data_IF_903443697688
#
_entry.id   IF_903443697688
#
_cell.length_a   1.000
_cell.length_b   1.000
_cell.length_c   1.000
_cell.angle_alpha   90.00
_cell.angle_beta   90.00
_cell.angle_gamma   90.00
#
_symmetry.space_group_name_H-M   'P 1'
#
loop_
_entity.id
_entity.type
_entity.pdbx_description
1 polymer ?
#
# COMPACT_ATOMS: atom_id res chain seq x y z
N UNK A 1 -22.72 21.84 -26.48
CA UNK A 1 -22.87 20.19 -25.74
C UNK A 1 -23.34 20.99 -24.39
N UNK A 2 -23.89 20.54 -23.72
CA UNK A 2 -24.36 20.93 -22.31
C UNK A 2 -24.62 19.92 -21.66
N UNK A 3 -24.99 19.93 -20.25
CA UNK A 3 -24.77 18.90 -18.73
C UNK A 3 -25.55 18.01 -19.09
N UNK A 4 -27.05 18.85 -19.53
CA UNK A 4 -28.70 17.68 -20.07
C UNK A 4 -28.35 17.04 -20.74
N UNK A 5 -27.33 17.46 -22.05
CA UNK A 5 -27.04 16.50 -23.47
C UNK A 5 -26.29 15.51 -22.42
N UNK A 6 -24.98 15.59 -22.00
CA UNK A 6 -24.06 14.66 -21.60
C UNK A 6 -25.28 13.81 -20.93
N UNK A 7 -25.87 14.28 -19.62
CA UNK A 7 -26.37 12.77 -18.85
C UNK A 7 -27.10 11.85 -19.94
N UNK A 8 -28.28 12.32 -20.59
CA UNK A 8 -29.41 11.66 -21.20
C UNK A 8 -28.45 10.77 -22.29
N UNK A 9 -27.48 11.39 -22.83
CA UNK A 9 -26.68 10.85 -24.46
C UNK A 9 -25.55 9.55 -23.97
N UNK A 10 -24.86 10.07 -22.76
CA UNK A 10 -24.11 9.19 -22.08
C UNK A 10 -23.98 8.60 -20.68
N UNK A 11 -25.06 8.73 -20.49
CA UNK A 11 -25.45 7.64 -19.25
C UNK A 11 -26.95 7.74 -18.57
N UNK A 12 -27.36 7.99 -19.98
CA UNK A 12 -29.22 7.44 -19.85
C UNK A 12 -29.66 7.82 -18.99
N UNK A 13 -29.32 8.96 -18.56
CA UNK A 13 -30.07 9.42 -17.65
C UNK A 13 -31.72 10.03 -17.85
N UNK A 14 -32.55 9.78 -17.05
CA UNK A 14 -34.08 10.03 -17.37
C UNK A 14 -33.88 11.34 -17.12
N UNK A 15 -35.28 12.19 -17.72
CA UNK A 15 -35.87 13.20 -17.49
C UNK A 15 -36.08 14.14 -15.87
N UNK A 16 -36.48 12.85 -15.48
CA UNK A 16 -36.55 12.67 -13.91
C UNK A 16 -35.90 13.20 -12.86
N UNK A 17 -34.52 11.69 -13.53
CA UNK A 17 -32.85 12.10 -13.32
C UNK A 17 -31.97 13.57 -13.43
N UNK A 18 -32.37 13.61 -14.82
CA UNK A 18 -31.55 14.94 -14.80
C UNK A 18 -31.35 15.73 -14.50
N UNK A 19 -32.32 17.08 -13.74
CA UNK A 19 -32.41 17.94 -13.19
C UNK A 19 -31.24 17.58 -11.47
N UNK A 20 -31.64 16.55 -11.15
CA UNK A 20 -31.10 16.09 -9.79
C UNK A 20 -29.51 15.87 -9.64
N UNK A 21 -28.90 15.49 -11.04
CA UNK A 21 -27.77 15.58 -11.24
C UNK A 21 -26.75 16.42 -11.74
N UNK A 22 -27.72 17.25 -12.30
CA UNK A 22 -27.25 19.04 -12.84
C UNK A 22 -26.90 19.86 -11.31
N UNK A 23 -28.00 19.65 -10.25
CA UNK A 23 -27.44 19.86 -9.04
C UNK A 23 -26.19 19.12 -8.25
N UNK A 24 -26.63 17.74 -8.48
CA UNK A 24 -25.30 17.10 -7.69
C UNK A 24 -24.09 17.41 -8.37
N UNK A 25 -23.79 17.31 -9.53
CA UNK A 25 -22.87 18.19 -9.77
C UNK A 25 -22.37 19.78 -9.83
N UNK A 26 -23.27 20.45 -10.21
CA UNK A 26 -22.60 21.50 -9.56
C UNK A 26 -22.06 21.76 -7.93
N UNK A 27 -23.06 20.99 -7.22
CA UNK A 27 -22.67 20.71 -5.86
C UNK A 27 -21.24 20.38 -5.64
N UNK A 28 -20.98 19.33 -6.10
CA UNK A 28 -19.79 18.27 -6.16
C UNK A 28 -18.53 19.54 -6.62
N UNK A 29 -18.55 20.68 -7.97
CA UNK A 29 -17.75 21.28 -8.42
C UNK A 29 -17.57 22.34 -7.25
N UNK A 30 -18.62 22.87 -6.67
CA UNK A 30 -18.74 24.15 -5.53
C UNK A 30 -18.14 23.74 -4.64
N UNK A 31 -18.17 22.27 -4.18
CA UNK A 31 -17.35 21.90 -2.50
C UNK A 31 -15.83 21.76 -3.29
N UNK A 32 -15.09 22.64 -2.23
CA UNK A 32 -13.53 22.51 -2.49
C UNK A 32 -13.02 22.81 -3.83
N UNK A 33 -13.63 23.37 -4.55
CA UNK A 33 -13.18 24.45 -5.79
C UNK A 33 -12.81 25.46 -6.26
N UNK A 34 -12.48 25.96 -7.41
CA UNK A 34 -12.58 27.52 -7.33
C UNK A 34 -13.73 27.48 -9.17
N UNK A 35 -14.63 26.57 -8.45
CA UNK A 35 -15.46 26.35 -9.76
C UNK A 35 -16.59 27.66 -9.73
N UNK A 36 -16.63 28.73 -10.53
CA UNK A 36 -17.57 30.24 -10.60
C UNK A 36 -18.80 29.90 -10.52
N UNK A 37 -19.89 30.35 -10.14
CA UNK A 37 -21.19 29.80 -10.04
C UNK A 37 -21.65 31.44 -10.63
N UNK A 38 -22.46 31.18 -11.87
CA UNK A 38 -23.43 32.11 -12.18
C UNK A 38 -23.94 31.91 -13.66
N UNK A 39 -24.08 32.99 -14.45
CA UNK A 39 -25.27 32.39 -15.73
C UNK A 39 -24.72 31.30 -16.97
N UNK A 40 -25.33 30.50 -17.51
CA UNK A 40 -24.93 29.65 -18.17
C UNK A 40 -24.00 28.14 -17.68
N UNK A 41 -24.85 27.94 -16.36
CA UNK A 41 -24.44 27.01 -15.42
C UNK A 41 -24.25 25.88 -16.32
N UNK A 42 -25.22 24.92 -17.08
CA UNK A 42 -24.90 23.86 -17.61
C UNK A 42 -23.94 23.55 -18.58
N UNK A 43 -23.46 24.71 -19.97
CA UNK A 43 -22.51 24.25 -20.45
C UNK A 43 -21.25 24.82 -19.92
N UNK A 44 -21.02 25.67 -18.53
CA UNK A 44 -19.23 25.58 -17.92
C UNK A 44 -19.48 24.56 -16.99
N UNK A 45 -20.55 23.92 -16.51
CA UNK A 45 -20.46 22.33 -15.66
C UNK A 45 -20.27 20.88 -16.73
N UNK A 46 -20.66 21.29 -18.11
CA UNK A 46 -20.54 20.38 -18.93
C UNK A 46 -18.41 20.38 -19.21
N UNK A 47 -17.95 21.72 -19.15
CA UNK A 47 -16.63 22.01 -19.63
C UNK A 47 -15.65 21.30 -18.46
N UNK A 48 -16.42 21.42 -17.07
CA UNK A 48 -15.27 21.15 -16.30
C UNK A 48 -15.99 19.41 -16.17
N UNK A 49 -16.79 18.78 -16.11
CA UNK A 49 -17.06 17.35 -15.82
C UNK A 49 -16.06 16.23 -17.36
N UNK A 50 -15.36 17.48 -17.83
CA UNK A 50 -14.25 16.54 -19.33
C UNK A 50 -13.22 16.52 -18.55
N UNK A 51 -13.17 16.77 -17.49
CA UNK A 51 -11.86 16.70 -16.68
C UNK A 51 -12.04 15.77 -15.60
N UNK A 52 -11.34 14.34 -15.69
CA UNK A 52 -10.70 13.31 -15.09
C UNK A 52 -11.20 14.15 -13.04
N UNK A 53 -10.59 14.71 -12.77
CA UNK A 53 -10.61 15.34 -11.35
C UNK A 53 -12.30 16.16 -11.21
N UNK A 54 -12.62 16.58 -11.44
CA UNK A 54 -14.20 17.17 -11.45
C UNK A 54 -15.35 16.22 -12.26
N UNK A 55 -14.94 15.04 -13.00
CA UNK A 55 -15.93 14.02 -12.98
C UNK A 55 -15.77 12.93 -12.22
N UNK A 56 -15.05 12.83 -11.40
CA UNK A 56 -14.55 11.97 -10.61
C UNK A 56 -15.26 12.62 -8.98
N UNK A 57 -15.26 13.72 -8.56
CA UNK A 57 -15.98 14.25 -7.41
C UNK A 57 -17.49 14.01 -7.75
N UNK A 58 -18.08 14.28 -8.99
CA UNK A 58 -19.55 14.64 -9.28
C UNK A 58 -19.73 12.89 -9.29
N UNK A 59 -18.88 11.86 -9.48
CA UNK A 59 -19.34 10.17 -9.93
C UNK A 59 -19.75 10.05 -8.13
N UNK A 60 -18.48 10.23 -7.20
CA UNK A 60 -18.75 9.57 -6.20
C UNK A 60 -20.10 10.37 -5.09
N UNK A 61 -20.08 11.39 -5.41
CA UNK A 61 -21.92 11.45 -4.61
C UNK A 61 -23.05 11.11 -5.27
N UNK A 62 -22.55 10.98 -6.75
CA UNK A 62 -23.93 9.80 -7.09
C UNK A 62 -23.99 8.79 -7.07
N UNK A 63 -22.97 7.53 -6.98
CA UNK A 63 -22.88 6.58 -6.21
C UNK A 63 -23.53 5.95 -5.00
N UNK A 64 -23.64 7.41 -4.15
CA UNK A 64 -23.76 6.93 -2.88
C UNK A 64 -25.39 7.63 -2.81
N UNK A 65 -25.97 7.98 -3.81
CA UNK A 65 -27.44 8.84 -3.57
C UNK A 65 -28.40 7.83 -3.62
N UNK A 66 -29.12 7.58 -2.96
CA UNK A 66 -30.40 7.23 -3.12
C UNK A 66 -31.39 7.65 -4.55
N UNK A 67 -32.58 6.52 -5.01
CA UNK A 67 -33.01 7.50 -6.21
C UNK A 67 -32.33 7.48 -7.46
N UNK A 68 -30.73 6.98 -7.81
CA UNK A 68 -30.46 7.27 -8.70
C UNK A 68 -30.12 6.36 -9.10
N UNK A 69 -30.48 5.87 -10.72
CA UNK A 69 -30.81 4.71 -11.67
C UNK A 69 -29.55 4.05 -11.18
N UNK A 70 -29.29 2.43 -11.52
CA UNK A 70 -28.04 1.54 -11.15
C UNK A 70 -27.72 1.64 -12.78
N UNK A 71 -28.06 2.14 -13.77
CA UNK A 71 -27.75 2.05 -15.35
C UNK A 71 -26.74 3.89 -15.24
N UNK A 72 -27.29 4.96 -14.42
CA UNK A 72 -26.74 5.58 -14.64
C UNK A 72 -25.32 6.04 -13.20
N UNK A 73 -25.24 5.03 -12.47
CA UNK A 73 -24.19 4.96 -11.48
C UNK A 73 -23.00 4.11 -12.11
N UNK A 74 -23.61 2.98 -13.03
CA UNK A 74 -22.83 2.12 -13.34
C UNK A 74 -21.67 2.58 -14.83
N UNK A 75 -22.46 3.39 -15.99
CA UNK A 75 -22.00 4.26 -16.82
C UNK A 75 -20.96 5.27 -16.45
N UNK A 76 -21.53 5.88 -15.14
CA UNK A 76 -20.80 6.82 -14.03
C UNK A 76 -19.50 6.24 -13.72
N UNK A 77 -19.59 5.19 -13.23
CA UNK A 77 -18.02 4.87 -12.59
C UNK A 77 -17.03 4.50 -13.74
N UNK A 78 -17.74 3.45 -14.96
CA UNK A 78 -16.93 3.43 -16.24
C UNK A 78 -16.64 4.27 -17.01
N UNK A 79 -17.23 5.59 -16.75
CA UNK A 79 -16.73 6.67 -17.42
C UNK A 79 -15.59 7.22 -16.81
N UNK A 80 -15.36 7.11 -15.80
CA UNK A 80 -14.77 8.02 -14.66
C UNK A 80 -13.33 7.30 -14.79
N UNK A 81 -12.84 5.74 -14.52
CA UNK A 81 -12.21 4.83 -14.40
C UNK A 81 -11.43 5.03 -16.33
N UNK A 82 -12.27 4.89 -16.93
CA UNK A 82 -11.60 4.65 -18.63
C UNK A 82 -11.32 6.41 -18.87
N UNK A 83 -11.65 7.41 -18.41
CA UNK A 83 -10.94 8.56 -19.17
C UNK A 83 -9.84 8.78 -18.26
N UNK A 84 -9.55 8.13 -17.67
CA UNK A 84 -8.09 8.15 -16.41
C UNK A 84 -7.26 7.16 -17.36
N UNK A 85 -7.36 6.40 -18.62
CA UNK A 85 -6.35 5.74 -19.40
C UNK A 85 -5.88 6.52 -20.51
N UNK A 86 -6.31 7.99 -20.74
CA UNK A 86 -5.92 9.20 -21.68
C UNK A 86 -5.28 10.04 -20.86
N UNK A 87 -5.17 10.03 -19.14
CA UNK A 87 -4.05 11.09 -18.89
C UNK A 87 -2.75 11.45 -18.99
N UNK A 88 -2.81 13.00 -19.29
CA UNK A 88 -1.29 13.13 -19.80
C UNK A 88 -1.19 13.79 -18.64
N UNK A 89 0.35 14.51 -18.69
CA UNK A 89 1.24 14.81 -17.31
C UNK A 89 0.55 16.27 -16.85
N UNK A 90 0.63 15.81 -15.81
CA UNK A 90 -0.20 17.07 -14.98
C UNK A 90 -1.78 17.15 -14.09
N UNK A 91 -2.14 15.83 -15.06
CA UNK A 91 -3.64 15.97 -15.15
C UNK A 91 -3.55 15.17 -13.76
N UNK A 92 -4.28 15.47 -13.21
CA UNK A 92 -4.93 14.51 -11.50
C UNK A 92 -6.51 13.62 -12.27
N UNK A 93 -6.04 12.07 -11.77
CA UNK A 93 -7.01 11.45 -11.80
C UNK A 93 -8.73 11.77 -10.97
N UNK A 94 -9.31 11.40 -11.19
CA UNK A 94 -10.54 11.21 -10.69
C UNK A 94 -10.68 11.11 -8.99
N UNK A 95 -11.27 11.36 -8.24
CA UNK A 95 -11.25 11.07 -7.14
C UNK A 95 -12.35 10.21 -6.61
N UNK A 96 -11.93 9.08 -5.77
CA UNK A 96 -13.11 8.01 -5.70
C UNK A 96 -12.81 6.59 -6.45
N UNK A 97 -11.30 6.52 -6.76
CA UNK A 97 -10.72 5.39 -7.76
C UNK A 97 -11.13 4.18 -7.44
N UNK A 98 -11.10 4.08 -6.05
CA UNK A 98 -11.55 2.78 -5.25
C UNK A 98 -12.92 2.39 -4.94
N UNK A 99 -13.47 3.68 -4.59
CA UNK A 99 -14.59 3.71 -4.53
C UNK A 99 -15.49 3.27 -5.69
N UNK A 100 -15.48 3.85 -6.54
CA UNK A 100 -15.98 3.75 -8.21
C UNK A 100 -15.79 1.96 -8.41
N UNK A 101 -14.30 1.55 -8.42
CA UNK A 101 -13.83 0.17 -8.89
C UNK A 101 -14.60 -0.86 -7.63
N UNK A 102 -14.51 -0.71 -6.42
CA UNK A 102 -15.18 -1.22 -5.03
C UNK A 102 -16.90 -1.48 -5.52
N UNK A 103 -17.65 -0.22 -6.38
CA UNK A 103 -18.63 -0.68 -6.54
C UNK A 103 -19.23 -1.45 -7.59
N UNK A 104 -18.73 -1.15 -8.97
CA UNK A 104 -18.41 -2.05 -10.00
C UNK A 104 -18.22 -3.58 -9.48
N UNK A 105 -16.91 -3.73 -9.05
CA UNK A 105 -16.60 -5.42 -8.48
C UNK A 105 -17.82 -5.94 -7.45
N UNK A 106 -18.68 -5.21 -6.62
CA UNK A 106 -20.23 -5.53 -6.04
C UNK A 106 -21.06 -5.36 -6.92
N UNK A 107 -21.23 -4.75 -7.83
CA UNK A 107 -22.02 -4.78 -8.97
C UNK A 107 -22.21 -5.72 -10.08
N UNK A 108 -20.71 -6.63 -9.95
CA UNK A 108 -20.52 -7.45 -11.06
C UNK A 108 -20.02 -7.01 -12.70
N UNK A 109 -20.00 -5.15 -12.53
CA UNK A 109 -19.94 -4.65 -13.58
C UNK A 109 -18.85 -4.67 -14.33
N UNK A 110 -17.42 -4.59 -13.47
CA UNK A 110 -16.05 -4.04 -13.73
C UNK A 110 -15.72 -4.81 -15.17
N UNK A 111 -15.14 -4.12 -15.53
CA UNK A 111 -14.82 -4.65 -17.19
C UNK A 111 -13.19 -3.86 -17.37
N UNK A 112 -12.60 -5.12 -18.30
CA UNK A 112 -11.03 -4.68 -18.11
C UNK A 112 -10.15 -3.44 -18.46
N UNK A 113 -11.26 -2.64 -18.78
CA UNK A 113 -10.81 -1.18 -19.59
C UNK A 113 -10.77 -0.10 -18.47
N UNK A 114 -11.75 -0.29 -17.25
CA UNK A 114 -11.94 0.17 -15.54
C UNK A 114 -10.74 -0.46 -15.19
N UNK A 115 -9.74 -1.57 -15.24
CA UNK A 115 -8.53 -1.82 -14.69
C UNK A 115 -7.37 -0.81 -15.46
N UNK A 116 -7.23 -0.76 -16.58
CA UNK A 116 -6.81 -0.02 -17.36
C UNK A 116 -6.89 1.83 -16.86
N UNK A 117 -8.05 2.02 -16.76
CA UNK A 117 -8.27 2.85 -16.24
C UNK A 117 -7.68 3.79 -14.58
N UNK A 118 -8.22 2.49 -13.36
CA UNK A 118 -7.28 2.48 -12.40
C UNK A 118 -5.65 2.13 -12.30
N UNK A 119 -5.23 1.61 -12.83
CA UNK A 119 -3.70 1.39 -13.50
C UNK A 119 -3.12 2.37 -13.92
N UNK A 120 -3.85 3.33 -14.85
CA UNK A 120 -3.15 4.75 -14.49
C UNK A 120 -3.98 5.70 -13.94
N UNK A 121 -4.52 5.76 -13.16
CA UNK A 121 -4.79 6.91 -11.85
C UNK A 121 -3.97 6.48 -10.86
N UNK A 122 -3.33 5.07 -10.82
CA UNK A 122 -2.41 5.08 -9.92
C UNK A 122 -1.12 5.41 -9.87
N UNK A 123 -0.73 5.29 -11.55
CA UNK A 123 0.50 5.79 -11.77
C UNK A 123 0.63 7.60 -11.45
N UNK A 124 -0.34 8.14 -11.59
CA UNK A 124 -0.66 9.51 -11.40
C UNK A 124 -0.76 10.18 -10.11
N UNK A 125 -1.30 8.96 -9.19
CA UNK A 125 -1.60 9.67 -8.28
C UNK A 125 -0.61 9.88 -6.76
N UNK A 126 0.67 9.56 -7.03
CA UNK A 126 1.56 9.32 -5.33
C UNK A 126 2.18 11.05 -6.17
N UNK A 127 2.23 11.30 -6.37
CA UNK A 127 3.03 12.62 -6.85
C UNK A 127 2.30 14.06 -7.18
N UNK A 128 0.95 14.34 -6.84
CA UNK A 128 0.01 15.17 -7.39
C UNK A 128 -0.63 16.21 -6.25
N UNK A 129 -0.93 14.66 -4.96
CA UNK A 129 -1.57 15.53 -4.04
C UNK A 129 -1.39 14.22 -2.95
N UNK A 130 -1.29 14.77 -1.77
CA UNK A 130 -1.11 14.14 0.14
C UNK A 130 -2.85 14.19 0.40
N UNK A 131 -3.50 14.98 -0.37
CA UNK A 131 -5.67 15.01 -0.30
C UNK A 131 -5.70 13.87 -0.34
N UNK A 132 -5.76 12.81 -1.45
CA UNK A 132 -6.11 11.82 -1.84
C UNK A 132 -6.36 10.42 -1.11
N UNK A 133 -7.01 10.24 0.03
CA UNK A 133 -7.60 9.69 1.06
C UNK A 133 -8.63 8.97 0.65
N UNK A 134 -8.47 8.28 0.18
CA UNK A 134 -9.83 7.28 0.25
C UNK A 134 -9.57 5.98 1.69
N UNK A 135 -10.57 5.87 2.12
CA UNK A 135 -10.70 4.79 3.61
C UNK A 135 -10.68 3.23 2.89
N UNK A 136 -9.91 2.73 3.67
CA UNK A 136 -10.05 1.31 4.16
C UNK A 136 -11.27 0.49 3.12
N UNK A 137 -12.69 0.83 3.89
CA UNK A 137 -13.85 0.53 3.46
C UNK A 137 -13.85 0.42 1.76
N UNK A 138 -13.39 1.44 1.12
CA UNK A 138 -13.44 1.37 -0.22
C UNK A 138 -12.01 0.39 -0.93
N UNK A 139 -11.06 0.76 -0.56
CA UNK A 139 -9.92 -0.09 -0.57
C UNK A 139 -10.00 -1.28 -0.89
N UNK A 140 -10.65 -1.86 0.07
CA UNK A 140 -10.87 -3.45 -0.02
C UNK A 140 -11.43 -4.18 -1.40
N UNK A 141 -12.69 -3.71 -1.14
CA UNK A 141 -13.40 -4.29 -1.87
C UNK A 141 -13.04 -4.17 -3.48
N UNK A 142 -12.31 -3.15 -3.47
CA UNK A 142 -12.33 -2.77 -4.85
C UNK A 142 -10.53 -4.00 -5.46
N UNK A 143 -9.83 -3.74 -4.24
CA UNK A 143 -8.93 -5.21 -4.37
C UNK A 143 -9.32 -6.33 -4.83
N UNK A 144 -10.33 -6.53 -3.96
CA UNK A 144 -11.09 -7.74 -4.18
C UNK A 144 -11.49 -7.68 -5.38
N UNK A 145 -12.36 -7.27 -6.31
CA UNK A 145 -13.25 -7.17 -7.33
C UNK A 145 -12.23 -7.07 -8.46
N UNK A 146 -10.65 -6.27 -8.43
CA UNK A 146 -10.04 -6.52 -9.81
C UNK A 146 -8.99 -7.50 -9.84
N UNK A 147 -8.57 -8.05 -8.31
CA UNK A 147 -7.67 -8.66 -8.29
C UNK A 147 -8.35 -10.38 -8.89
N UNK A 148 -9.34 -10.52 -8.73
CA UNK A 148 -10.25 -11.95 -9.00
C UNK A 148 -10.78 -11.61 -10.80
N UNK A 149 -10.75 -10.62 -10.44
CA UNK A 149 -11.13 -10.31 -12.32
C UNK A 149 -10.81 -11.24 -13.30
N UNK A 150 -11.85 -12.19 -14.46
CA UNK A 150 -10.76 -13.03 -15.25
C UNK A 150 -9.88 -12.83 -15.86
N UNK A 151 -10.02 -11.48 -16.61
CA UNK A 151 -9.41 -10.87 -17.51
C UNK A 151 -8.15 -10.19 -16.98
N UNK A 152 -8.11 -10.41 -15.82
CA UNK A 152 -7.01 -9.81 -15.32
C UNK A 152 -5.77 -11.07 -15.39
N UNK A 153 -4.41 -11.07 -16.19
CA UNK A 153 -3.37 -12.11 -15.94
C UNK A 153 -2.45 -11.62 -14.66
N UNK A 154 -1.80 -12.73 -14.62
CA UNK A 154 -1.01 -13.31 -12.75
C UNK A 154 -0.02 -12.08 -12.89
N UNK A 155 0.26 -11.30 -13.86
CA UNK A 155 1.36 -10.36 -13.77
C UNK A 155 1.00 -9.41 -13.82
N UNK A 156 -0.32 -8.56 -14.56
CA UNK A 156 -0.90 -7.58 -14.55
C UNK A 156 -1.48 -7.48 -12.56
N UNK A 157 -1.57 -8.73 -12.29
CA UNK A 157 -2.68 -8.77 -10.94
C UNK A 157 -0.91 -8.05 -9.64
N UNK A 158 -0.02 -8.84 -9.90
CA UNK A 158 1.50 -8.69 -9.35
C UNK A 158 1.41 -6.91 -8.93
N UNK A 159 1.79 -6.40 -10.52
CA UNK A 159 2.03 -5.52 -10.66
C UNK A 159 1.08 -4.15 -10.03
N UNK A 160 -0.48 -4.62 -10.09
CA UNK A 160 -1.40 -3.40 -9.96
C UNK A 160 -1.74 -3.68 -8.26
N UNK A 161 -1.04 -5.15 -7.33
CA UNK A 161 -0.59 -5.17 -6.12
C UNK A 161 0.03 -4.16 -5.58
N UNK A 162 1.72 -4.41 -6.16
CA UNK A 162 2.86 -3.21 -5.87
C UNK A 162 2.57 -2.04 -6.14
N UNK A 163 1.67 -1.35 -6.93
CA UNK A 163 1.15 -0.50 -7.28
C UNK A 163 0.71 0.19 -6.45
N UNK A 164 -0.63 -0.08 -5.80
CA UNK A 164 -1.71 0.20 -4.63
C UNK A 164 -0.83 0.34 -3.44
N UNK A 165 -0.35 -0.74 -3.12
CA UNK A 165 0.91 -0.64 -2.07
C UNK A 165 1.76 0.61 -2.14
N UNK A 166 2.35 0.79 -3.12
CA UNK A 166 3.26 1.91 -3.37
C UNK A 166 2.71 3.19 -3.46
N UNK A 167 1.23 3.29 -3.80
CA UNK A 167 0.55 4.67 -3.65
C UNK A 167 -0.15 5.01 -2.58
N UNK A 168 -0.35 3.84 -1.98
CA UNK A 168 -1.13 3.82 -0.57
C UNK A 168 -0.54 4.30 0.81
N UNK A 169 0.92 3.50 0.47
CA UNK A 169 1.90 4.07 1.37
C UNK A 169 2.26 5.67 1.90
N UNK A 170 2.51 6.23 0.34
CA UNK A 170 2.59 7.52 -0.23
C UNK A 170 1.74 8.24 0.38
N UNK A 171 0.44 7.74 0.26
CA UNK A 171 -0.89 8.28 0.34
C UNK A 171 -1.14 7.80 1.80
N UNK A 172 -1.12 8.23 3.27
CA UNK A 172 -1.72 8.00 4.30
C UNK A 172 -1.07 6.77 5.01
N UNK A 173 -0.34 6.06 4.49
CA UNK A 173 0.62 5.12 5.26
C UNK A 173 -0.23 3.81 5.12
N UNK A 174 -1.16 3.68 4.78
CA UNK A 174 -2.07 2.31 4.66
C UNK A 174 -1.42 0.80 4.38
N UNK A 175 -0.50 1.16 3.73
CA UNK A 175 0.40 -0.31 3.14
C UNK A 175 0.19 -1.48 3.30
N UNK A 176 0.56 -0.94 4.76
CA UNK A 176 0.40 -2.84 5.78
C UNK A 176 -0.77 -3.11 5.53
N UNK A 177 -2.11 -2.57 6.24
CA UNK A 177 -3.39 -3.04 6.36
C UNK A 177 -3.84 -3.60 5.53
N UNK A 178 -3.51 -2.87 3.28
CA UNK A 178 -3.83 -3.72 2.29
C UNK A 178 -3.32 -4.28 2.33
N UNK A 179 -1.90 -4.70 2.44
CA UNK A 179 -0.97 -6.22 2.20
C UNK A 179 -1.66 -6.68 3.29
N UNK A 180 -1.56 -7.04 4.50
CA UNK A 180 -2.21 -7.79 5.32
C UNK A 180 -3.70 -8.23 4.83
N UNK A 181 -4.48 -7.35 4.24
CA UNK A 181 -5.57 -7.64 3.79
C UNK A 181 -5.42 -8.20 2.74
N UNK A 182 -4.82 -8.15 1.49
CA UNK A 182 -4.89 -9.23 0.26
C UNK A 182 -4.06 -10.56 0.56
N UNK A 183 -3.50 -10.25 1.73
CA UNK A 183 -2.78 -11.58 1.76
C UNK A 183 -3.52 -12.85 2.70
N UNK A 184 -4.70 -11.85 3.40
CA UNK A 184 -5.88 -12.81 3.51
C UNK A 184 -6.92 -13.22 2.93
N UNK A 185 -6.85 -12.54 1.55
CA UNK A 185 -7.89 -12.93 0.70
C UNK A 185 -7.89 -14.72 0.28
N UNK A 186 -9.26 -15.39 0.63
CA UNK A 186 -9.50 -16.68 -0.01
C UNK A 186 -9.27 -16.65 -1.64
N UNK A 187 -9.96 -15.88 -2.45
CA UNK A 187 -10.20 -15.60 -3.54
C UNK A 187 -8.64 -15.84 -4.11
N UNK A 188 -7.79 -15.08 -3.55
CA UNK A 188 -6.35 -14.52 -4.35
C UNK A 188 -5.94 -16.14 -3.64
N UNK A 189 -5.38 -16.46 -5.09
CA UNK A 189 -4.26 -18.00 -5.58
C UNK A 189 -2.80 -17.45 -4.25
N UNK A 190 -2.64 -18.60 -3.21
CA UNK A 190 -1.56 -19.02 -2.48
C UNK A 190 -0.20 -18.74 -3.63
N UNK A 191 -0.26 -19.15 -4.60
CA UNK A 191 0.67 -18.97 -5.63
C UNK A 191 1.45 -17.36 -5.89
N UNK A 192 -0.10 -16.49 -6.21
CA UNK A 192 -0.06 -15.56 -5.95
C UNK A 192 0.75 -14.81 -5.47
N UNK A 193 0.22 -14.85 -4.12
CA UNK A 193 0.89 -14.25 -2.72
C UNK A 193 1.58 -14.53 -2.58
N UNK A 194 2.22 -15.69 -2.76
CA UNK A 194 3.09 -16.20 -2.21
C UNK A 194 4.79 -15.20 -3.35
N UNK A 195 4.43 -15.17 -4.68
CA UNK A 195 4.87 -14.50 -5.99
C UNK A 195 4.96 -12.65 -5.64
N UNK A 196 4.19 -11.88 -5.06
CA UNK A 196 4.22 -10.70 -3.97
C UNK A 196 4.81 -11.08 -3.21
N UNK A 197 5.02 -11.59 -2.17
CA UNK A 197 6.17 -11.69 -1.06
C UNK A 197 7.59 -11.98 -1.42
N UNK A 198 7.68 -12.82 -2.22
CA UNK A 198 9.11 -12.85 -3.25
C UNK A 198 9.62 -11.60 -3.89
N UNK A 199 8.71 -11.22 -4.28
CA UNK A 199 9.33 -9.72 -5.45
C UNK A 199 9.63 -9.20 -4.54
N UNK A 200 9.07 -8.44 -3.23
CA UNK A 200 8.66 -7.61 -2.20
C UNK A 200 9.32 -7.87 -1.34
N UNK A 201 10.31 -9.01 -1.16
CA UNK A 201 11.76 -9.70 -0.19
C UNK A 201 12.44 -9.63 -0.80
N UNK A 202 12.62 -9.89 -2.27
CA UNK A 202 14.10 -10.67 -2.91
C UNK A 202 14.58 -9.08 -3.53
N UNK A 203 13.53 -8.07 -4.42
CA UNK A 203 14.05 -7.38 -5.09
C UNK A 203 14.22 -5.66 -3.95
N UNK A 204 15.50 -5.84 -3.51
CA UNK A 204 16.02 -4.76 -2.84
C UNK A 204 15.83 -4.31 -3.78
N UNK A 205 14.89 -2.96 -3.76
CA UNK A 205 14.39 -1.98 -5.08
C UNK A 205 15.39 -0.51 -4.59
N UNK A 206 15.95 -0.44 -5.92
CA UNK A 206 15.14 0.02 -7.00
C UNK A 206 14.52 -1.24 -8.12
N UNK A 207 13.66 -0.92 -8.85
CA UNK A 207 13.64 -1.66 -10.22
C UNK A 207 14.60 -0.13 -11.27
N UNK A 208 15.86 -0.45 -11.58
CA UNK A 208 16.64 0.26 -12.07
C UNK A 208 15.44 0.29 -13.47
N UNK A 209 15.43 1.53 -14.49
CA UNK A 209 15.02 1.29 -15.25
C UNK A 209 15.09 0.44 -16.19
N UNK A 210 14.16 -0.62 -16.78
CA UNK A 210 14.36 -1.51 -17.95
C UNK A 210 14.92 -2.60 -16.87
N UNK A 211 14.66 -2.96 -15.67
CA UNK A 211 15.18 -3.89 -14.74
C UNK A 211 13.66 -4.85 -14.18
N UNK A 212 12.75 -4.56 -14.64
CA UNK A 212 11.40 -4.78 -14.08
C UNK A 212 10.96 -4.81 -15.79
N UNK A 213 9.86 -6.20 -16.19
CA UNK A 213 9.43 -6.42 -17.22
C UNK A 213 7.81 -6.14 -16.69
N UNK A 214 7.39 -4.82 -17.34
CA UNK A 214 6.11 -4.34 -16.97
C UNK A 214 5.41 -5.16 -17.91
N UNK A 215 3.82 -5.82 -17.13
CA UNK A 215 3.08 -6.70 -18.43
C UNK A 215 2.35 -5.87 -19.50
N UNK A 216 2.27 -4.70 -19.22
CA UNK A 216 1.62 -3.87 -20.28
C UNK A 216 3.02 -2.59 -20.41
N UNK A 217 2.98 -2.28 -21.54
CA UNK A 217 4.34 -1.15 -22.57
C UNK A 217 3.98 -0.52 -21.48
N UNK A 218 5.39 0.55 -21.29
CA UNK A 218 5.70 1.67 -19.96
C UNK A 218 6.67 2.88 -20.51
N UNK A 219 6.01 3.85 -20.28
CA UNK A 219 7.37 4.60 -20.82
C UNK A 219 8.29 5.08 -19.53
N UNK A 220 9.38 5.08 -19.91
CA UNK A 220 10.49 5.47 -18.78
C UNK A 220 10.06 6.41 -17.48
N UNK A 221 9.39 7.46 -17.48
CA UNK A 221 8.64 8.37 -17.07
C UNK A 221 7.78 7.47 -15.91
N UNK A 222 6.59 6.34 -16.53
CA UNK A 222 5.73 5.73 -16.10
C UNK A 222 6.20 4.64 -15.08
N UNK A 223 7.53 4.14 -15.26
CA UNK A 223 8.15 3.57 -14.65
C UNK A 223 9.14 3.74 -13.71
N UNK A 224 9.59 5.47 -13.39
CA UNK A 224 10.07 5.65 -12.27
C UNK A 224 8.94 6.34 -11.41
N UNK A 225 7.30 6.68 -11.67
CA UNK A 225 6.56 6.78 -10.73
C UNK A 225 5.97 5.30 -10.05
N UNK A 226 6.14 4.28 -11.38
CA UNK A 226 5.74 2.73 -10.73
C UNK A 226 7.08 2.09 -9.97
N UNK A 227 8.14 2.97 -10.17
CA UNK A 227 9.44 2.34 -9.56
C UNK A 227 8.96 1.99 -7.90
N UNK A 228 8.79 0.79 -7.64
CA UNK A 228 8.53 0.13 -5.93
C UNK A 228 9.79 0.70 -5.36
N UNK A 229 10.57 1.71 -5.65
CA UNK A 229 11.64 2.46 -4.52
C UNK A 229 10.53 2.89 -3.17
N UNK A 230 9.60 3.50 -3.22
CA UNK A 230 8.60 3.95 -1.83
C UNK A 230 7.67 2.74 -1.07
N UNK A 231 7.92 1.58 -1.77
CA UNK A 231 7.40 0.04 -0.82
C UNK A 231 8.19 0.72 0.27
N UNK A 232 7.06 0.12 1.42
CA UNK A 232 7.11 1.16 2.67
C UNK A 232 8.02 -0.15 3.60
N UNK A 233 8.67 0.22 4.37
CA UNK A 233 9.63 -0.34 5.12
C UNK A 233 8.38 -1.49 5.97
N UNK A 234 7.59 -1.35 5.94
CA UNK A 234 6.41 -2.45 7.30
C UNK A 234 5.97 -3.15 5.97
N UNK A 235 5.28 -2.70 4.62
CA UNK A 235 4.87 -3.45 3.73
C UNK A 235 6.30 -5.23 3.38
N UNK A 236 7.54 -4.91 3.51
CA UNK A 236 8.70 -5.78 3.49
C UNK A 236 8.88 -6.38 4.81
N UNK A 237 8.64 -5.69 5.55
CA UNK A 237 8.73 -6.62 7.03
C UNK A 237 7.54 -7.79 7.45
N UNK A 238 6.49 -7.24 6.87
CA UNK A 238 4.77 -7.38 6.80
C UNK A 238 5.10 -9.80 5.73
N UNK A 239 6.13 -8.62 4.81
CA UNK A 239 6.24 -9.69 3.39
C UNK A 239 6.90 -11.46 4.06
N UNK A 240 7.94 -11.16 4.81
CA UNK A 240 8.44 -11.86 5.33
C UNK A 240 8.09 -13.11 6.08
N UNK A 241 7.03 -12.66 7.10
CA UNK A 241 6.18 -13.56 7.41
C UNK A 241 5.19 -14.43 7.25
N UNK A 242 4.33 -13.30 6.17
CA UNK A 242 3.60 -13.91 5.12
C UNK A 242 3.85 -14.76 3.74
N UNK A 243 5.55 -14.41 3.75
CA UNK A 243 5.68 -15.98 3.19
C UNK A 243 6.16 -17.45 3.58
N UNK A 244 6.57 -17.60 4.82
CA UNK A 244 6.34 -18.91 5.86
C UNK A 244 4.81 -19.11 6.56
N UNK A 245 3.80 -17.91 6.45
CA UNK A 245 2.39 -18.32 6.42
C UNK A 245 1.85 -19.00 5.42
N UNK A 246 2.13 -19.24 4.33
CA UNK A 246 2.10 -19.27 3.08
C UNK A 246 2.82 -20.97 2.66
N UNK A 247 3.39 -21.36 3.26
CA UNK A 247 4.42 -22.66 2.95
C UNK A 247 5.82 -22.52 2.85
N UNK A 248 6.05 -22.14 2.76
CA UNK A 248 7.40 -21.60 2.71
C UNK A 248 8.00 -21.74 4.08
N UNK A 249 9.62 -22.69 3.76
CA UNK A 249 9.81 -23.02 5.27
C UNK A 249 11.07 -22.19 6.04
N UNK A 250 10.41 -21.80 7.44
CA UNK A 250 10.34 -20.77 7.81
C UNK A 250 12.28 -20.85 8.63
N UNK A 251 12.20 -21.86 8.95
CA UNK A 251 13.97 -22.20 9.43
C UNK A 251 15.02 -21.74 8.25
N UNK A 252 14.62 -22.01 7.16
CA UNK A 252 15.36 -21.78 5.79
C UNK A 252 15.43 -20.33 5.59
N UNK A 253 13.89 -19.75 5.35
CA UNK A 253 13.88 -18.06 5.59
C UNK A 253 14.83 -17.69 6.55
N UNK A 254 14.58 -17.88 8.32
CA UNK A 254 15.34 -17.03 8.58
C UNK A 254 16.41 -17.24 8.59
N UNK A 255 17.68 -18.43 8.55
CA UNK A 255 18.85 -18.49 7.87
C UNK A 255 19.30 -17.77 6.97
N UNK A 256 17.92 -17.76 6.14
CA UNK A 256 18.43 -16.88 4.51
C UNK A 256 18.51 -15.54 4.98
N UNK A 257 17.68 -15.11 5.91
CA UNK A 257 17.15 -13.99 5.68
C UNK A 257 18.15 -12.93 6.74
N UNK A 258 18.80 -13.58 7.96
CA UNK A 258 19.79 -12.83 9.53
C UNK A 258 21.23 -13.27 8.79
N UNK A 259 21.54 -12.70 7.66
CA UNK A 259 23.07 -12.37 7.34
C UNK A 259 23.35 -11.39 6.28
N UNK A 260 24.79 -10.89 6.73
CA UNK A 260 25.64 -9.60 6.59
C UNK A 260 24.71 -8.63 4.92
N UNK A 261 24.60 -9.66 4.21
CA UNK A 261 24.70 -8.59 2.61
C UNK A 261 22.78 -8.71 2.75
N UNK A 262 22.00 -9.29 3.09
CA UNK A 262 20.68 -9.06 3.56
C UNK A 262 20.27 -7.44 3.71
N UNK A 263 21.03 -6.61 4.69
CA UNK A 263 20.82 -5.59 5.36
C UNK A 263 21.70 -4.19 4.25
N UNK A 264 22.67 -5.17 3.03
CA UNK A 264 23.48 -4.10 2.92
C UNK A 264 22.70 -3.39 1.03
N UNK A 265 21.49 -3.23 1.18
CA UNK A 265 20.94 -2.38 0.12
C UNK A 265 19.30 -1.84 0.72
N UNK A 266 18.93 -0.99 -0.25
CA UNK A 266 17.59 -0.38 0.11
C UNK A 266 16.74 -1.35 0.86
N UNK A 267 15.79 -0.82 2.01
CA UNK A 267 15.05 -1.76 2.79
C UNK A 267 15.86 -2.49 3.36
N UNK A 268 16.74 -3.36 3.00
CA UNK A 268 17.36 -4.35 3.50
C UNK A 268 16.87 -4.81 5.05
N UNK A 269 17.42 -3.93 5.93
CA UNK A 269 16.93 -3.71 7.25
C UNK A 269 15.42 -3.83 8.16
N UNK A 270 14.68 -3.79 6.91
CA UNK A 270 13.10 -4.07 6.98
C UNK A 270 13.23 -5.74 6.99
N UNK A 271 13.65 -6.14 6.03
CA UNK A 271 13.49 -7.17 5.58
C UNK A 271 14.06 -8.69 6.42
N UNK A 272 15.37 -7.90 7.29
CA UNK A 272 16.37 -7.91 8.10
C UNK A 272 15.09 -8.12 9.48
N UNK A 273 14.52 -6.92 9.94
CA UNK A 273 13.65 -7.21 10.91
C UNK A 273 12.27 -7.99 10.77
N UNK A 274 11.64 -7.80 9.58
CA UNK A 274 10.89 -9.22 9.00
C UNK A 274 11.31 -10.57 9.74
N UNK A 275 12.51 -10.75 9.19
CA UNK A 275 12.79 -11.97 10.40
C UNK A 275 13.07 -12.10 10.95
N UNK A 276 13.25 -11.37 12.16
CA UNK A 276 12.96 -10.90 13.68
C UNK A 276 11.74 -11.17 14.30
N UNK A 277 10.76 -10.52 13.02
CA UNK A 277 9.09 -11.09 13.37
C UNK A 277 8.92 -12.30 13.70
N UNK A 278 9.18 -13.09 12.42
CA UNK A 278 8.83 -14.29 11.83
C UNK A 278 9.70 -15.22 13.37
N UNK A 279 10.70 -14.68 13.46
CA UNK A 279 11.17 -15.46 14.91
C UNK A 279 10.63 -16.04 16.08
N UNK A 280 9.92 -14.20 16.27
CA UNK A 280 9.12 -14.05 17.15
C UNK A 280 7.72 -14.61 16.85
N UNK A 281 7.56 -15.07 15.96
CA UNK A 281 5.73 -16.37 16.06
C UNK A 281 6.26 -17.49 15.56
N UNK A 282 7.54 -17.78 15.77
CA UNK A 282 7.85 -19.17 15.83
C UNK A 282 8.71 -19.72 17.04
N UNK A 283 9.28 -18.55 17.54
CA UNK A 283 9.74 -18.26 19.09
C UNK A 283 9.70 -19.85 19.79
N UNK A 284 8.70 -20.41 19.74
CA UNK A 284 8.35 -22.08 20.41
C UNK A 284 8.25 -23.04 19.47
N UNK A 285 8.43 -22.86 18.71
CA UNK A 285 8.60 -24.06 17.64
C UNK A 285 10.29 -24.01 17.49
N UNK A 286 11.09 -23.44 17.70
CA UNK A 286 12.80 -23.56 17.55
C UNK A 286 13.55 -23.75 18.73
N UNK A 287 14.20 -24.63 18.92
CA UNK A 287 15.17 -25.25 19.97
C UNK A 287 15.64 -23.70 20.35
N UNK A 288 16.29 -24.01 21.51
CA UNK A 288 16.76 -23.37 22.67
C UNK A 288 18.72 -22.57 21.95
N UNK A 289 19.09 -24.00 21.02
CA UNK A 289 20.20 -23.40 20.75
C UNK A 289 19.81 -22.51 19.15
N UNK A 290 19.31 -23.18 18.64
CA UNK A 290 18.48 -22.48 17.40
C UNK A 290 18.51 -21.16 17.52
N UNK A 291 17.23 -20.74 18.66
CA UNK A 291 17.37 -19.53 18.64
C UNK A 291 17.84 -18.72 19.27
N UNK A 292 19.13 -18.62 20.19
CA UNK A 292 20.36 -18.29 20.36
C UNK A 292 20.88 -17.96 19.18
N UNK A 293 20.97 -19.02 18.73
CA UNK A 293 22.18 -19.11 17.53
C UNK A 293 21.53 -17.48 16.12
N UNK A 294 20.29 -17.66 16.05
CA UNK A 294 19.69 -16.70 14.93
C UNK A 294 19.71 -15.11 15.79
N UNK A 295 19.12 -15.18 16.91
CA UNK A 295 19.77 -13.59 17.98
C UNK A 295 21.08 -13.20 17.88
N UNK A 296 21.94 -14.33 18.20
CA UNK A 296 23.05 -13.75 17.98
C UNK A 296 23.39 -13.41 16.40
N UNK A 297 23.55 -14.17 15.47
CA UNK A 297 23.21 -13.65 14.06
C UNK A 297 22.90 -12.15 13.57
N UNK A 298 21.88 -12.10 14.37
CA UNK A 298 20.85 -11.00 14.03
C UNK A 298 21.59 -9.60 14.79
N UNK A 299 22.31 -9.87 15.92
CA UNK A 299 23.01 -9.14 16.65
C UNK A 299 24.60 -8.55 16.46
N UNK A 300 24.56 -9.53 15.02
CA UNK A 300 26.20 -9.44 14.92
C UNK A 300 26.03 -8.91 12.86
N UNK A 301 24.76 -8.22 12.71
CA UNK A 301 24.31 -7.48 11.60
C UNK A 301 25.05 -6.26 11.29
N UNK A 302 25.19 -5.71 10.04
CA UNK A 302 26.03 -4.52 10.15
C UNK A 302 25.06 -3.46 10.83
N UNK A 303 23.44 -3.76 10.57
CA UNK A 303 22.54 -2.75 10.68
C UNK A 303 22.07 -2.33 11.61
N UNK A 304 22.01 -0.84 12.39
CA UNK A 304 21.92 -1.14 14.15
C UNK A 304 20.74 -1.26 14.77
N UNK A 305 19.55 -0.38 14.03
CA UNK A 305 18.12 -0.78 14.25
C UNK A 305 17.98 -2.10 14.22
N UNK A 306 18.24 -2.72 13.57
CA UNK A 306 18.32 -4.10 13.44
C UNK A 306 18.70 -4.66 14.57
N UNK A 307 20.33 -4.86 14.85
CA UNK A 307 20.92 -5.15 15.93
C UNK A 307 20.08 -4.75 17.28
N UNK A 308 19.26 -3.26 17.70
CA UNK A 308 19.25 -3.06 18.53
C UNK A 308 17.41 -3.74 18.87
N UNK A 309 16.47 -4.13 17.69
CA UNK A 309 15.54 -5.11 17.74
C UNK A 309 15.98 -6.47 17.99
N UNK A 310 16.93 -7.13 17.34
CA UNK A 310 17.78 -8.24 18.08
C UNK A 310 17.65 -8.70 19.75
N UNK A 311 18.48 -6.92 20.15
CA UNK A 311 18.52 -7.31 21.52
C UNK A 311 16.97 -7.59 22.35
N UNK A 312 16.04 -5.98 22.13
CA UNK A 312 15.16 -6.43 22.70
C UNK A 312 14.01 -7.61 22.57
N UNK A 313 14.33 -8.31 21.65
CA UNK A 313 13.48 -9.88 21.35
C UNK A 313 14.41 -10.71 21.87
N UNK A 314 15.95 -10.35 22.82
CA UNK A 314 16.69 -11.52 23.23
C UNK A 314 16.20 -10.99 24.89
N UNK A 315 15.76 -9.79 25.10
CA UNK A 315 15.33 -9.74 26.72
C UNK A 315 13.98 -10.17 26.65
N UNK A 316 13.00 -10.06 25.45
CA UNK A 316 11.87 -10.65 25.90
C UNK A 316 11.97 -11.92 26.26
N UNK A 317 12.64 -12.69 25.72
CA UNK A 317 12.79 -14.26 26.22
C UNK A 317 13.66 -14.46 26.87
N UNK A 318 14.93 -14.20 26.57
CA UNK A 318 16.06 -14.87 27.39
C UNK A 318 16.56 -13.90 28.27
N UNK A 319 16.29 -12.63 28.51
CA UNK A 319 16.04 -11.95 29.83
C UNK A 319 17.36 -10.93 29.79
N UNK A 320 17.32 -10.23 30.64
CA UNK A 320 18.62 -9.24 30.95
C UNK A 320 20.46 -9.59 30.92
N UNK A 321 20.20 -10.98 30.96
CA UNK A 321 22.00 -11.39 30.95
C UNK A 321 22.05 -11.11 29.12
N UNK A 322 20.80 -11.45 28.17
CA UNK A 322 21.02 -10.91 26.97
C UNK A 322 21.35 -9.82 26.48
N UNK A 323 20.83 -9.29 26.79
CA UNK A 323 20.57 -7.13 27.17
C UNK A 323 22.35 -6.77 27.19
N UNK A 324 22.47 -7.47 28.03
CA UNK A 324 23.82 -6.98 28.71
C UNK A 324 25.34 -6.99 27.79
N UNK A 325 24.82 -8.02 26.59
CA UNK A 325 26.26 -8.39 25.15
C UNK A 325 26.09 -6.87 24.72
N UNK A 326 25.29 -6.39 24.60
CA UNK A 326 25.03 -4.90 23.91
C UNK A 326 25.78 -4.01 24.44
N UNK A 327 26.20 -4.35 26.22
CA UNK A 327 27.30 -3.06 25.93
C UNK A 327 28.72 -3.04 25.40
N UNK A 328 28.99 -4.51 24.61
CA UNK A 328 29.69 -4.47 24.09
C UNK A 328 29.86 -4.39 22.56
N UNK A 329 28.61 -4.06 22.02
CA UNK A 329 27.91 -4.09 20.41
C UNK A 329 29.02 -2.58 20.33
N UNK A 330 29.57 -2.70 18.89
CA UNK A 330 30.63 -2.21 17.84
C UNK A 330 29.62 -0.52 17.90
N UNK A 331 28.51 -0.16 17.72
CA UNK A 331 28.02 1.09 17.96
C UNK A 331 27.65 1.80 19.08
N UNK A 332 28.45 2.71 19.03
CA UNK A 332 28.27 3.45 20.32
C UNK A 332 26.62 3.82 21.05
N UNK A 333 25.68 4.17 20.22
CA UNK A 333 24.42 4.61 20.13
C UNK A 333 23.91 3.38 20.76
N UNK A 334 24.19 2.02 20.26
CA UNK A 334 23.77 0.80 21.24
C UNK A 334 23.88 0.68 22.38
N UNK A 335 25.38 0.61 22.61
CA UNK A 335 26.07 0.70 23.88
C UNK A 335 24.92 1.65 25.21
N UNK A 336 24.84 2.77 24.18
CA UNK A 336 24.69 4.60 25.43
C UNK A 336 23.15 3.13 25.59
N UNK A 337 22.17 3.25 24.55
CA UNK A 337 20.79 2.72 24.64
C UNK A 337 21.18 1.49 25.45
N UNK A 338 21.57 0.51 25.36
CA UNK A 338 21.21 -0.67 26.50
C UNK A 338 21.89 -0.32 28.13
N UNK A 339 22.74 0.88 28.28
CA UNK A 339 23.35 0.77 29.68
C UNK A 339 21.57 1.65 30.28
N UNK A 340 21.46 2.68 29.38
CA UNK A 340 20.17 3.34 29.99
C UNK A 340 18.97 2.79 30.28
N UNK A 341 18.85 1.54 29.33
CA UNK A 341 17.93 0.92 28.87
C UNK A 341 18.22 -0.54 30.86
N UNK A 342 19.10 -1.23 31.00
CA UNK A 342 19.84 -1.96 32.24
C UNK A 342 19.45 -1.07 33.18
N UNK A 343 19.87 0.29 33.48
CA UNK A 343 19.64 0.91 34.47
C UNK A 343 18.21 1.78 34.75
N UNK A 344 17.33 1.30 33.65
CA UNK A 344 16.12 1.51 34.33
C UNK A 344 15.15 0.10 34.85
N UNK A 345 15.75 -1.14 33.98
CA UNK A 345 15.55 -2.47 34.84
C UNK A 345 15.96 -2.59 35.66
N UNK A 346 16.90 -2.33 36.56
CA UNK A 346 18.06 -2.55 37.42
C UNK A 346 17.32 -1.89 39.00
N UNK A 347 16.20 -0.63 38.64
CA UNK A 347 15.72 0.10 39.24
C UNK A 347 14.14 -0.40 39.53
N UNK A 348 14.09 -1.65 38.78
CA UNK A 348 12.31 -2.04 38.96
C UNK A 348 11.31 -1.79 37.86
N UNK A 349 11.81 -0.94 36.83
CA UNK A 349 11.01 -0.87 35.86
C UNK A 349 11.29 -2.32 34.81
N UNK A 350 10.37 -2.87 35.10
CA UNK A 350 10.20 -4.40 34.71
C UNK A 350 9.26 -3.71 33.22
N UNK A 351 9.01 -3.62 31.65
CA UNK A 351 8.50 -3.31 30.68
C UNK A 351 7.25 -5.03 30.55
N UNK A 352 6.33 -4.39 30.35
CA UNK A 352 5.36 -5.95 29.81
C UNK A 352 5.65 -6.29 28.81
N UNK A 353 4.79 -7.42 28.31
CA UNK A 353 4.83 -8.37 27.32
C UNK A 353 4.64 -7.03 26.18
N UNK A 354 3.29 -6.55 26.07
CA UNK A 354 2.65 -5.69 25.16
C UNK A 354 3.75 -4.17 24.85
N UNK A 355 4.47 -3.64 26.38
CA UNK A 355 5.66 -2.60 25.87
C UNK A 355 6.69 -3.55 24.99
N UNK A 356 7.25 -4.74 25.12
CA UNK A 356 8.39 -5.19 24.51
C UNK A 356 7.67 -5.11 23.01
N UNK A 357 6.76 -5.42 22.75
CA UNK A 357 5.80 -5.80 21.44
C UNK A 357 5.73 -4.59 20.88
N UNK A 358 5.33 -3.75 21.52
CA UNK A 358 5.07 -2.29 20.96
C UNK A 358 6.50 -1.82 20.05
N UNK A 359 7.25 -1.95 20.93
CA UNK A 359 8.61 -1.52 20.93
C UNK A 359 9.42 -1.82 19.74
N UNK A 360 9.23 -3.66 19.62
CA UNK A 360 9.56 -4.45 18.41
C UNK A 360 8.47 -4.05 16.98
N UNK A 361 7.50 -2.99 17.49
CA UNK A 361 6.67 -2.91 15.95
C UNK A 361 6.68 -1.48 15.22
N UNK A 362 7.46 -0.75 16.32
CA UNK A 362 8.56 0.69 15.72
C UNK A 362 9.04 0.32 14.10
N UNK A 363 8.69 1.90 13.63
CA UNK A 363 8.86 2.02 12.19
C UNK A 363 10.65 2.13 12.93
N UNK A 364 11.45 1.50 11.78
CA UNK A 364 12.77 1.72 11.76
C UNK A 364 13.00 3.49 11.22
N UNK A 365 13.52 4.63 12.13
CA UNK A 365 13.69 5.78 11.58
C UNK A 365 14.11 5.32 10.11
N UNK A 366 14.11 6.28 8.83
CA UNK A 366 14.45 5.89 7.92
C UNK A 366 15.82 6.96 8.39
N UNK A 367 16.64 6.05 7.77
CA UNK A 367 18.42 7.13 7.77
C UNK A 367 18.43 8.30 6.85
N UNK A 368 18.52 9.19 7.39
CA UNK A 368 18.26 10.66 7.00
C UNK A 368 19.32 10.61 5.74
N UNK A 369 18.77 10.76 4.41
CA UNK A 369 19.73 10.52 3.22
C UNK A 369 20.45 11.73 3.54
N UNK A 370 21.95 11.52 4.11
CA UNK A 370 23.04 12.88 4.04
C UNK A 370 22.77 13.28 2.59
N UNK A 371 21.84 13.95 1.73
CA UNK A 371 22.26 14.83 0.72
C UNK A 371 22.75 15.84 0.63
#
# INVERSE_FOLDING_TARGET
MDTSTFLKRHLDASEEETPRLIEMAAISLAEGTDFPVGPGSEERLWRYLQYPYYLGLFARKVITAEGISHSVKEKLCHAVLQVNVHLDEGQEPGPGLFQLSAWLGDEKCLVRDDYLGLRRGLIWLPRLTNSYIEPTQHIFPSCEGVLTHPDISREEAIELILMILTAKEAIGNQGRDIFDHVMSQPLISKSLKREVCQVVVQNAIPFPRGEYQHPIETTAEEQDRLSIRFLPGGVRRRAVVWLARLGRDSNELLKRLLKPNTVRGYGGDQVASGALDLLDEMWEQIDDEGRLALLNKAADLPDTAVRKRAYILGEKYLGLDFLRQSLDDKAKSLREWAKERLDRREAGEIPTIEQLRAELEEELEEAESDD
#
